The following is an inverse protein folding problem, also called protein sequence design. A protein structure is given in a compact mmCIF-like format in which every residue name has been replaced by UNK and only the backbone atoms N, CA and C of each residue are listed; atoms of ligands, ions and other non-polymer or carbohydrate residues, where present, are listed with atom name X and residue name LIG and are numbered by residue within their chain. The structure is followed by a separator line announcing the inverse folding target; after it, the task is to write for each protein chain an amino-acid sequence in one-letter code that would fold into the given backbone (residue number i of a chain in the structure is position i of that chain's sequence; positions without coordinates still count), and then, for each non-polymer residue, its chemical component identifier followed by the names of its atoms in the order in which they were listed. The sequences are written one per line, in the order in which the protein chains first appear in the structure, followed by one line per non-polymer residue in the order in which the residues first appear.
data_IF_269618882836
#
_entry.id   IF_269618882836
#
_cell.length_a   1.000
_cell.length_b   1.000
_cell.length_c   1.000
_cell.angle_alpha   90.00
_cell.angle_beta   90.00
_cell.angle_gamma   90.00
#
_symmetry.space_group_name_H-M   'P 1'
#
loop_
_entity.id
_entity.type
_entity.pdbx_description
1 polymer ?
#
# COMPACT_ATOMS: atom_id res chain seq x y z
N UNK A 1 4.39 3.58 -8.66
CA UNK A 1 4.53 5.36 -8.70
C UNK A 1 3.44 5.53 -9.37
N UNK A 2 2.69 7.08 -8.76
CA UNK A 2 1.86 7.51 -9.60
C UNK A 2 0.55 8.50 -8.57
N UNK A 3 0.20 9.42 -9.53
CA UNK A 3 -1.48 10.30 -9.07
C UNK A 3 -2.63 9.53 -9.94
N UNK A 4 -3.50 10.00 -8.95
CA UNK A 4 -5.03 9.78 -10.20
C UNK A 4 -5.95 10.75 -9.16
N UNK A 5 -7.19 11.14 -9.70
CA UNK A 5 -7.94 11.49 -9.40
C UNK A 5 -9.02 10.54 -8.46
N UNK A 6 -9.64 10.62 -7.66
CA UNK A 6 -10.63 9.65 -6.82
C UNK A 6 -11.88 10.06 -6.85
N UNK A 7 -12.55 9.10 -6.79
CA UNK A 7 -14.21 9.10 -7.03
C UNK A 7 -14.79 9.94 -5.77
N UNK A 8 -14.39 10.52 -5.03
CA UNK A 8 -14.69 11.55 -4.69
C UNK A 8 -14.34 13.35 -4.93
N UNK A 9 -13.83 13.36 -5.94
CA UNK A 9 -12.69 14.54 -6.27
C UNK A 9 -11.71 14.72 -6.10
N UNK A 10 -11.26 14.04 -5.18
CA UNK A 10 -9.95 14.41 -4.33
C UNK A 10 -8.83 13.87 -5.20
N UNK A 11 -7.51 13.84 -4.36
CA UNK A 11 -6.60 13.08 -5.19
C UNK A 11 -5.81 11.95 -4.21
N UNK A 12 -5.15 10.85 -5.08
CA UNK A 12 -4.37 10.24 -4.36
C UNK A 12 -3.19 10.07 -5.08
N UNK A 13 -2.14 9.42 -4.52
CA UNK A 13 -0.70 9.46 -4.84
C UNK A 13 0.17 7.98 -4.23
N UNK A 14 0.70 7.44 -4.98
CA UNK A 14 1.42 6.07 -4.00
C UNK A 14 2.87 6.42 -4.91
N UNK A 15 3.80 5.52 -3.92
CA UNK A 15 5.45 5.79 -4.52
C UNK A 15 5.90 5.22 -2.79
N UNK A 16 7.45 5.90 -2.90
CA UNK A 16 8.14 5.50 -1.78
C UNK A 16 8.29 6.79 -0.87
N UNK A 17 8.75 6.70 0.40
CA UNK A 17 9.47 7.70 1.26
C UNK A 17 10.44 7.36 1.71
N UNK A 18 11.77 8.37 1.30
CA UNK A 18 12.73 7.88 1.92
C UNK A 18 13.00 8.27 3.12
N UNK A 19 13.97 7.28 4.15
CA UNK A 19 14.25 7.59 5.51
C UNK A 19 15.76 7.75 5.64
N UNK A 20 16.18 8.92 6.07
CA UNK A 20 18.14 9.14 5.60
C UNK A 20 18.66 8.45 6.58
N UNK A 21 17.79 8.13 8.05
CA UNK A 21 18.55 7.79 9.24
C UNK A 21 18.99 6.21 8.62
N UNK A 22 18.77 5.44 8.26
CA UNK A 22 18.00 4.11 8.16
C UNK A 22 18.56 3.59 6.64
N UNK A 23 18.69 4.25 5.71
CA UNK A 23 18.74 3.57 4.34
C UNK A 23 17.57 2.81 3.75
N UNK A 24 16.23 3.54 4.10
CA UNK A 24 15.30 2.57 3.73
C UNK A 24 14.33 3.08 3.07
N UNK A 25 13.46 2.56 2.33
CA UNK A 25 12.84 2.91 0.84
C UNK A 25 11.36 2.61 1.62
N UNK A 26 10.03 3.25 1.99
CA UNK A 26 9.23 2.80 2.86
C UNK A 26 7.81 3.05 1.74
N UNK A 27 7.32 2.30 1.47
CA UNK A 27 6.08 2.27 0.82
C UNK A 27 4.94 3.35 1.25
N UNK A 28 4.40 4.22 0.28
CA UNK A 28 3.76 5.71 0.53
C UNK A 28 2.88 5.60 0.07
N UNK A 29 1.54 6.03 0.90
CA UNK A 29 -0.03 6.14 0.10
C UNK A 29 -0.63 7.57 0.70
N UNK A 30 -0.92 8.78 0.04
CA UNK A 30 -1.20 9.87 0.23
C UNK A 30 -2.48 9.91 -0.34
N UNK A 31 -3.70 10.84 0.61
CA UNK A 31 -5.10 11.10 -0.38
C UNK A 31 -5.09 12.36 0.15
N UNK A 32 -6.00 13.31 -0.95
CA UNK A 32 -6.25 14.49 -0.53
C UNK A 32 -7.54 14.81 -0.79
N UNK A 33 -8.18 15.69 -0.35
CA UNK A 33 -9.52 16.61 -1.35
C UNK A 33 -9.24 17.20 -2.27
N UNK A 34 -10.30 17.61 -3.00
CA UNK A 34 -10.17 18.17 -3.99
C UNK A 34 -9.66 19.57 -3.89
N UNK A 35 -9.03 20.23 -3.00
CA UNK A 35 -7.93 21.69 -2.76
C UNK A 35 -6.67 21.58 -3.02
N UNK A 36 -6.35 19.93 -2.67
CA UNK A 36 -5.01 19.04 -2.81
C UNK A 36 -4.83 19.22 -0.84
N UNK A 37 -5.78 19.50 0.15
CA UNK A 37 -5.21 19.32 1.45
C UNK A 37 -5.26 17.83 1.97
N UNK A 38 -4.16 17.54 2.14
CA UNK A 38 -3.94 16.27 3.13
C UNK A 38 -4.99 15.63 4.14
N UNK A 39 -5.71 14.79 3.60
CA UNK A 39 -6.54 13.82 4.56
C UNK A 39 -6.41 12.56 5.36
N UNK A 40 -5.00 12.16 4.94
CA UNK A 40 -4.54 11.30 5.14
C UNK A 40 -3.22 11.20 4.52
N UNK A 41 -2.21 10.16 5.06
CA UNK A 41 -0.94 9.98 4.61
C UNK A 41 -0.25 8.31 5.44
N UNK A 42 0.02 7.40 4.59
CA UNK A 42 -0.12 6.07 5.36
C UNK A 42 1.81 5.61 4.72
N UNK A 43 2.11 4.97 5.53
CA UNK A 43 3.46 4.41 5.55
C UNK A 43 2.47 2.66 5.61
N UNK A 44 3.83 1.87 5.51
CA UNK A 44 2.86 0.55 4.99
C UNK A 44 4.38 -0.53 5.03
N UNK A 45 3.79 -1.87 5.83
CA UNK A 45 4.73 -2.47 6.33
C UNK A 45 5.84 -2.09 7.82
N UNK A 46 6.50 -3.05 7.78
CA UNK A 46 7.15 -3.21 9.49
C UNK A 46 8.05 -1.84 9.52
N UNK A 47 8.17 -1.23 10.40
CA UNK A 47 9.97 -0.71 10.68
C UNK A 47 10.63 -1.46 10.87
N UNK A 48 11.58 -1.75 9.90
CA UNK A 48 12.77 -2.82 10.02
C UNK A 48 13.65 -2.28 9.59
N UNK A 49 14.77 -2.39 9.56
CA UNK A 49 16.18 -1.64 9.15
C UNK A 49 16.87 -2.12 7.88
N UNK A 50 16.96 -1.81 7.20
CA UNK A 50 17.88 -2.20 6.08
C UNK A 50 16.88 -2.88 5.04
N UNK A 51 15.78 -2.38 5.32
CA UNK A 51 14.50 -3.12 4.19
C UNK A 51 13.88 -2.02 3.01
N UNK A 52 14.13 -2.07 1.91
CA UNK A 52 13.14 -1.56 0.87
C UNK A 52 11.61 -2.08 0.67
N UNK A 53 10.46 -1.17 0.83
CA UNK A 53 9.61 -1.39 0.20
C UNK A 53 8.79 -0.16 -0.62
N UNK A 54 8.12 -1.08 -1.97
CA UNK A 54 7.82 0.66 -3.17
C UNK A 54 6.78 0.09 -3.61
N UNK A 55 5.50 1.39 -3.74
CA UNK A 55 4.69 1.03 -4.47
C UNK A 55 4.85 1.49 -5.97
N UNK A 56 5.20 0.83 -6.90
CA UNK A 56 5.26 0.51 -8.48
C UNK A 56 4.20 0.87 -8.91
N UNK A 57 2.88 0.27 -8.27
CA UNK A 57 1.22 0.78 -9.27
C UNK A 57 0.69 0.96 -7.85
N UNK A 58 -0.88 1.85 -8.20
CA UNK A 58 -2.08 1.62 -7.32
C UNK A 58 -3.12 2.21 -8.23
N UNK A 59 -4.53 1.43 -7.64
CA UNK A 59 -5.58 1.67 -8.24
C UNK A 59 -6.81 2.29 -7.04
N UNK A 60 -7.33 2.88 -7.27
CA UNK A 60 -8.62 3.23 -6.32
C UNK A 60 -9.78 2.16 -6.72
N UNK A 61 -10.22 1.33 -5.61
CA UNK A 61 -11.32 0.34 -5.68
C UNK A 61 -12.70 1.24 -5.51
N UNK A 62 -13.40 -0.19 -5.90
CA UNK A 62 -14.96 0.14 -5.67
C UNK A 62 -15.72 0.40 -4.40
N UNK A 63 -14.53 0.45 -3.52
CA UNK A 63 -15.40 0.30 -1.90
C UNK A 63 -14.31 1.29 -1.58
N UNK A 64 -14.19 2.25 -2.21
CA UNK A 64 -13.75 3.75 -2.13
C UNK A 64 -11.83 3.79 -0.81
N UNK A 65 -11.43 2.14 -0.99
CA UNK A 65 -10.39 1.91 -1.07
C UNK A 65 -9.23 1.86 -2.05
N UNK A 66 -7.79 1.50 -1.67
CA UNK A 66 -6.76 1.10 -2.86
C UNK A 66 -6.23 -0.26 -2.82
N UNK A 67 -6.04 -0.38 -4.23
CA UNK A 67 -4.87 -1.78 -3.97
C UNK A 67 -3.89 -0.86 -4.61
N UNK A 68 -2.47 -1.75 -3.96
CA UNK A 68 -1.28 -0.87 -4.54
C UNK A 68 -0.18 -2.05 -4.26
N UNK A 69 0.45 -2.18 -5.50
CA UNK A 69 1.61 -3.43 -6.31
C UNK A 69 2.93 -2.15 -6.21
N UNK A 70 3.90 -3.40 -5.58
CA UNK A 70 5.31 -2.69 -5.87
C UNK A 70 6.24 -4.32 -5.28
N UNK A 71 7.04 -4.19 -4.48
CA UNK A 71 8.12 -5.00 -3.64
C UNK A 71 8.33 -4.64 -2.49
N UNK A 72 9.03 -5.63 -1.70
CA UNK A 72 9.70 -6.12 -0.73
C UNK A 72 10.68 -6.90 -0.44
N UNK A 73 12.27 -6.52 0.10
CA UNK A 73 13.24 -7.32 0.93
C UNK A 73 13.20 -7.80 1.42
N UNK A 74 11.70 -7.66 2.43
CA UNK A 74 12.42 -8.24 4.17
C UNK A 74 11.83 -9.83 4.15
N UNK A 75 10.77 -9.97 3.58
CA UNK A 75 10.52 -11.44 3.73
C UNK A 75 11.66 -12.71 3.20
N UNK A 76 12.52 -12.30 2.37
CA UNK A 76 13.39 -13.22 1.33
C UNK A 76 14.80 -13.42 1.60
N UNK A 77 14.49 -13.29 2.88
CA UNK A 77 16.68 -13.23 2.93
C UNK A 77 16.89 -11.94 2.29
N UNK A 78 16.64 -10.81 2.26
CA UNK A 78 16.68 -9.83 1.36
C UNK A 78 16.44 -9.96 -0.36
N UNK A 79 16.15 -10.75 -0.80
CA UNK A 79 15.71 -11.03 -2.26
C UNK A 79 14.40 -10.20 -1.93
N UNK A 80 14.20 -9.76 -3.65
CA UNK A 80 12.95 -8.99 -3.85
C UNK A 80 11.95 -10.19 -4.19
N UNK A 81 11.10 -9.51 -3.23
CA UNK A 81 9.23 -10.29 -3.53
C UNK A 81 8.39 -9.39 -4.00
N UNK A 82 7.46 -9.60 -4.82
CA UNK A 82 6.47 -9.20 -4.59
C UNK A 82 5.35 -8.21 -3.67
N UNK A 83 5.07 -7.35 -3.90
CA UNK A 83 4.11 -7.16 -2.57
C UNK A 83 2.56 -6.53 -3.06
N UNK A 84 1.61 -6.64 -2.79
CA UNK A 84 0.49 -6.24 -2.84
C UNK A 84 -0.14 -5.66 -1.57
N UNK A 85 -1.01 -4.82 -1.58
CA UNK A 85 -1.78 -4.16 -0.16
C UNK A 85 -2.94 -3.75 -0.80
N UNK A 86 -4.35 -4.28 -0.09
CA UNK A 86 -5.64 -3.55 -0.07
C UNK A 86 -5.63 -2.56 1.01
N UNK A 87 -6.19 -1.46 0.71
CA UNK A 87 -6.68 -0.73 1.61
C UNK A 87 -8.35 0.03 1.64
N UNK A 88 -8.71 0.32 3.01
CA UNK A 88 -10.01 0.68 3.25
C UNK A 88 -9.91 2.63 2.63
N UNK A 89 -11.00 2.88 2.67
CA UNK A 89 -10.85 4.34 1.89
C UNK A 89 -10.20 4.96 3.10
N UNK A 90 -10.16 5.01 4.10
CA UNK A 90 -9.38 6.04 4.93
C UNK A 90 -7.57 5.21 5.09
N UNK A 91 -7.28 4.42 4.14
CA UNK A 91 -5.70 4.06 3.65
C UNK A 91 -5.82 2.48 4.77
N UNK A 92 -6.49 2.15 5.57
CA UNK A 92 -6.34 1.29 6.50
C UNK A 92 -6.05 -0.37 6.30
N UNK A 93 -5.42 -1.04 6.88
CA UNK A 93 -4.97 -2.70 5.93
C UNK A 93 -5.66 -3.39 7.19
N UNK A 94 -6.91 -4.22 6.63
CA UNK A 94 -7.38 -5.27 7.29
C UNK A 94 -6.97 -6.19 7.92
N UNK A 95 -6.26 -6.75 8.47
CA UNK A 95 -5.69 -7.80 9.22
C UNK A 95 -4.24 -7.95 8.81
N UNK A 96 -2.83 -7.57 9.52
CA UNK A 96 -1.65 -7.98 9.36
C UNK A 96 -1.41 -9.16 8.72
N UNK A 97 -1.06 -8.88 7.42
CA UNK A 97 -0.92 -10.51 6.46
C UNK A 97 -0.51 -9.98 5.47
N UNK A 98 0.58 -9.29 5.27
CA UNK A 98 1.30 -8.72 3.99
C UNK A 98 1.67 -9.79 2.83
N UNK A 99 0.49 -10.49 2.57
CA UNK A 99 0.62 -11.17 1.30
C UNK A 99 1.54 -12.23 1.04
N UNK A 100 1.55 -13.75 1.07
CA UNK A 100 1.95 -14.94 0.96
C UNK A 100 2.14 -15.09 -0.48
N UNK A 101 3.53 -16.26 -0.81
CA UNK A 101 3.85 -16.59 -2.32
C UNK A 101 2.81 -16.91 -3.09
N UNK A 102 3.25 -17.40 -4.38
CA UNK A 102 2.53 -17.72 -5.58
C UNK A 102 1.99 -19.33 -5.14
N UNK A 103 2.47 -19.93 -3.87
CA UNK A 103 2.12 -21.08 -3.30
C UNK A 103 1.19 -21.27 -2.48
N UNK A 104 0.88 -19.80 -1.71
CA UNK A 104 -0.15 -19.69 -0.63
C UNK A 104 -1.87 -20.11 -1.11
N UNK A 105 -2.16 -21.64 -1.10
CA UNK A 105 -3.55 -21.08 -1.07
C UNK A 105 -4.43 -21.23 0.33
N UNK A 106 -3.87 -20.67 0.61
CA UNK A 106 -4.47 -20.56 2.19
C UNK A 106 -5.12 -19.20 2.65
N UNK A 107 -4.57 -18.53 1.90
CA UNK A 107 -5.22 -17.13 2.59
C UNK A 107 -6.14 -16.69 1.14
N UNK A 108 -7.52 -16.88 2.09
CA UNK A 108 -8.97 -16.68 1.24
C UNK A 108 -8.85 -14.87 1.49
N UNK A 109 -9.42 -14.93 0.17
CA UNK A 109 -9.51 -12.96 -0.14
C UNK A 109 -11.55 -13.14 0.12
N UNK A 110 -12.14 -12.84 1.23
CA UNK A 110 -13.06 -12.44 2.32
C UNK A 110 -13.92 -11.60 1.54
N UNK A 111 -14.88 -11.99 0.54
CA UNK A 111 -15.70 -10.87 -0.04
C UNK A 111 -16.85 -10.42 0.71
N UNK A 112 -16.68 -9.84 1.89
CA UNK A 112 -17.70 -9.32 2.79
C UNK A 112 -18.52 -8.46 2.40
N UNK A 113 -19.91 -9.47 1.48
CA UNK A 113 -20.83 -8.51 0.94
C UNK A 113 -21.97 -8.28 2.42
N UNK A 114 -21.95 -7.16 2.85
CA UNK A 114 -23.16 -7.13 3.69
C UNK A 114 -24.68 -5.93 2.48
N UNK A 115 -25.52 -6.96 2.86
CA UNK A 115 -26.70 -5.90 2.60
C UNK A 115 -27.01 -5.39 3.22
#
# INVERSE_FOLDING_TARGET
MGAQQTTDGGYAFAGYYFQNTIYDERAWLVKTDSTGKVQWDKIYGADVQYSDRKFLSFQQTSDGGFIAAGFTNEYNNGYTSMWLVKTDSNGNISNCGDVKTASDTSSTATVNSNK
#
